data_IF_680420279193
#
_entry.id   IF_680420279193
#
_cell.length_a   1.000
_cell.length_b   1.000
_cell.length_c   1.000
_cell.angle_alpha   90.00
_cell.angle_beta   90.00
_cell.angle_gamma   90.00
#
_symmetry.space_group_name_H-M   'P 1'
#
loop_
_entity.id
_entity.type
_entity.pdbx_description
1 polymer ?
#
# COMPACT_ATOMS: atom_id res chain seq x y z
N UNK A 1 13.74 16.59 25.28
CA UNK A 1 12.83 16.13 24.61
C UNK A 1 12.58 14.61 24.15
N UNK A 2 11.85 13.47 24.54
CA UNK A 2 11.98 12.49 23.42
C UNK A 2 11.93 11.90 22.46
N UNK A 3 12.41 10.96 22.14
CA UNK A 3 12.69 10.66 20.75
C UNK A 3 11.34 10.64 20.35
N UNK A 4 11.08 10.82 19.07
CA UNK A 4 10.10 10.81 18.40
C UNK A 4 9.34 9.29 17.98
N UNK A 5 9.16 8.87 18.18
CA UNK A 5 9.41 6.75 17.96
C UNK A 5 8.09 6.82 16.70
N UNK A 6 7.33 7.74 16.59
CA UNK A 6 6.30 7.78 15.50
C UNK A 6 6.07 9.00 14.47
N UNK A 7 6.11 8.16 13.44
CA UNK A 7 6.06 9.02 11.64
C UNK A 7 4.47 9.53 12.10
N UNK A 8 4.11 10.49 11.47
CA UNK A 8 2.96 11.26 10.80
C UNK A 8 2.53 10.30 9.64
N UNK A 9 3.20 9.61 9.12
CA UNK A 9 3.06 8.74 7.99
C UNK A 9 1.47 7.93 8.21
N UNK A 10 1.31 7.42 8.80
CA UNK A 10 0.27 6.48 8.70
C UNK A 10 -0.85 7.01 10.07
N UNK A 11 -2.07 6.92 10.11
CA UNK A 11 -2.86 7.37 11.24
C UNK A 11 -3.76 5.17 11.18
N UNK A 12 -2.58 4.77 12.65
CA UNK A 12 -2.99 3.69 13.18
C UNK A 12 -4.48 4.22 14.23
N UNK A 13 -5.78 3.63 13.88
CA UNK A 13 -6.38 3.75 14.93
C UNK A 13 -6.15 2.52 16.51
N UNK A 14 -6.48 3.41 17.57
CA UNK A 14 -5.81 2.74 18.47
C UNK A 14 -7.15 2.25 19.22
N UNK A 15 -7.32 1.12 19.68
CA UNK A 15 -8.34 0.94 21.02
C UNK A 15 -8.54 2.30 21.66
N UNK A 16 -9.83 2.73 22.37
CA UNK A 16 -10.37 3.76 23.04
C UNK A 16 -9.17 3.81 24.37
N UNK A 17 -8.64 5.14 24.63
CA UNK A 17 -8.14 5.72 25.54
C UNK A 17 -6.11 4.65 25.40
N UNK A 18 -6.27 4.28 24.42
CA UNK A 18 -4.59 3.40 24.62
C UNK A 18 -3.78 4.40 23.72
N UNK A 19 -2.58 4.64 23.84
CA UNK A 19 -1.39 5.38 23.18
C UNK A 19 -1.27 4.40 21.85
N UNK A 20 -0.46 5.10 21.09
CA UNK A 20 0.07 4.52 19.71
C UNK A 20 0.65 3.08 19.56
N UNK A 21 1.13 3.30 20.92
CA UNK A 21 2.72 1.95 21.07
C UNK A 21 1.80 1.00 21.68
N UNK A 22 1.43 1.12 22.73
CA UNK A 22 0.27 0.15 23.40
C UNK A 22 -0.87 -0.44 22.78
N UNK A 23 -1.46 0.45 21.65
CA UNK A 23 -2.94 0.21 20.95
C UNK A 23 -2.15 -0.87 19.94
N UNK A 24 -1.00 -0.30 18.98
CA UNK A 24 -0.31 -1.69 18.47
C UNK A 24 -0.05 -2.82 18.74
N UNK A 25 0.72 -2.81 19.61
CA UNK A 25 1.31 -4.11 20.89
C UNK A 25 0.11 -5.08 21.35
N UNK A 26 -1.29 -4.16 21.60
CA UNK A 26 -2.67 -5.33 21.37
C UNK A 26 -3.30 -5.43 20.25
N UNK A 27 -3.07 -4.66 19.25
CA UNK A 27 -3.36 -5.76 18.21
C UNK A 27 -2.60 -6.83 17.44
N UNK A 28 -1.27 -6.57 17.44
CA UNK A 28 -0.24 -7.45 17.60
C UNK A 28 -0.67 -8.80 18.58
N UNK A 29 -0.46 -8.87 19.45
CA UNK A 29 -1.12 -9.76 20.41
C UNK A 29 -2.74 -10.57 20.61
N UNK A 30 -3.59 -9.72 20.51
CA UNK A 30 -4.63 -10.52 19.70
C UNK A 30 -4.52 -11.34 18.38
N UNK A 31 -3.52 -10.81 17.32
CA UNK A 31 -3.44 -11.52 16.33
C UNK A 31 -2.33 -12.77 16.44
N UNK A 32 -1.78 -12.79 17.60
CA UNK A 32 -0.96 -13.77 18.20
C UNK A 32 -1.49 -14.57 18.81
N UNK A 33 -2.86 -14.35 19.72
CA UNK A 33 -3.31 -15.28 20.34
C UNK A 33 -4.27 -16.19 19.10
N UNK A 34 -4.83 -15.50 18.49
CA UNK A 34 -5.76 -16.28 17.25
C UNK A 34 -5.09 -16.50 15.91
N UNK A 35 -3.26 -17.03 16.43
CA UNK A 35 -2.37 -17.04 15.34
C UNK A 35 -2.90 -18.71 14.17
N UNK A 36 -3.32 -20.01 15.20
CA UNK A 36 -3.84 -20.84 14.48
C UNK A 36 -4.54 -20.95 13.87
N UNK A 37 -5.85 -20.08 14.11
CA UNK A 37 -6.94 -20.22 13.13
C UNK A 37 -6.51 -19.13 12.18
N UNK A 38 -5.66 -17.74 11.94
CA UNK A 38 -5.08 -17.34 10.82
C UNK A 38 -4.49 -18.40 9.83
N UNK A 39 -3.75 -19.12 10.58
CA UNK A 39 -2.63 -20.06 9.43
C UNK A 39 -3.73 -21.17 9.11
N UNK A 40 -4.33 -21.46 9.73
CA UNK A 40 -5.55 -22.65 9.23
C UNK A 40 -5.96 -22.04 8.10
N UNK A 41 -7.05 -20.45 8.32
CA UNK A 41 -7.47 -20.49 7.38
C UNK A 41 -6.94 -19.99 6.11
N UNK A 42 -5.68 -19.58 6.54
CA UNK A 42 -5.04 -19.17 5.01
C UNK A 42 -3.85 -20.24 4.76
N UNK A 43 -3.84 -20.94 5.43
CA UNK A 43 -3.07 -22.76 5.03
C UNK A 43 -3.59 -23.59 4.07
N UNK A 44 -5.74 -23.17 4.43
CA UNK A 44 -5.91 -24.27 3.76
C UNK A 44 -5.75 -23.33 2.31
N UNK A 45 -6.16 -22.04 2.02
CA UNK A 45 -5.72 -21.62 0.70
C UNK A 45 -4.56 -21.89 -0.28
N UNK A 46 -3.15 -21.69 1.20
CA UNK A 46 -1.77 -21.97 0.47
C UNK A 46 -1.36 -23.55 -0.15
N UNK A 47 -1.88 -24.24 0.74
CA UNK A 47 -1.67 -25.98 0.12
C UNK A 47 -2.21 -26.34 -0.75
N UNK A 48 -3.82 -25.74 -1.26
CA UNK A 48 -4.78 -25.75 -2.33
C UNK A 48 -4.12 -24.76 -3.33
N UNK A 49 -2.98 -24.36 -3.31
CA UNK A 49 -2.52 -23.49 -4.45
C UNK A 49 -3.81 -22.39 -5.23
N UNK A 50 -4.71 -21.86 -4.24
CA UNK A 50 -5.36 -21.01 -4.70
C UNK A 50 -5.63 -19.74 -4.01
N UNK A 51 -3.69 -19.59 -3.64
CA UNK A 51 -3.69 -18.23 -3.17
C UNK A 51 -3.96 -16.72 -3.73
N UNK A 52 -4.96 -16.18 -2.97
CA UNK A 52 -5.61 -14.80 -3.28
C UNK A 52 -5.49 -13.70 -2.77
N UNK A 53 -4.82 -12.50 -2.84
CA UNK A 53 -4.92 -11.16 -2.21
C UNK A 53 -5.91 -10.90 -1.53
N UNK A 54 -7.34 -11.24 -2.64
CA UNK A 54 -8.69 -10.40 -1.93
C UNK A 54 -9.24 -11.27 -1.27
N UNK A 55 -8.83 -12.43 -0.82
CA UNK A 55 -9.37 -13.59 -0.18
C UNK A 55 -8.79 -13.44 1.61
N UNK A 56 -7.27 -13.14 1.24
CA UNK A 56 -6.55 -12.61 2.88
C UNK A 56 -6.39 -11.84 3.32
N UNK A 57 -7.32 -10.65 2.10
CA UNK A 57 -7.74 -9.23 2.70
C UNK A 57 -9.15 -9.58 3.12
N UNK A 58 -9.90 -10.12 3.05
CA UNK A 58 -10.89 -10.46 3.50
C UNK A 58 -10.79 -11.20 5.01
N UNK A 59 -10.43 -12.00 5.29
CA UNK A 59 -9.69 -12.76 6.44
C UNK A 59 -9.12 -11.79 7.12
N UNK A 60 -8.29 -11.10 7.13
CA UNK A 60 -7.48 -10.08 7.94
C UNK A 60 -8.63 -9.00 8.58
N UNK A 61 -9.67 -8.64 8.04
CA UNK A 61 -10.31 -7.69 8.02
C UNK A 61 -11.31 -8.36 9.23
N UNK A 62 -11.14 -9.34 9.84
CA UNK A 62 -12.39 -10.35 10.80
C UNK A 62 -11.50 -9.85 12.29
N UNK A 63 -10.29 -9.09 11.99
CA UNK A 63 -9.35 -9.13 13.42
C UNK A 63 -9.62 -7.70 13.28
N UNK A 64 -9.35 -7.42 15.02
CA UNK A 64 -9.67 -5.94 15.58
C UNK A 64 -8.37 -5.40 15.11
N UNK A 65 -8.91 -4.18 14.50
CA UNK A 65 -8.16 -2.20 14.01
C UNK A 65 -7.73 -3.66 12.84
N UNK A 66 -7.74 -4.06 12.26
CA UNK A 66 -7.32 -4.22 10.76
C UNK A 66 -8.57 -3.32 10.04
N UNK A 67 -8.78 -2.53 9.96
CA UNK A 67 -9.65 -1.84 9.09
C UNK A 67 -9.53 -2.07 7.57
N UNK A 68 -9.72 -1.83 6.43
CA UNK A 68 -9.51 -2.34 5.01
C UNK A 68 -8.54 -1.73 4.20
N UNK A 69 -7.66 -0.59 4.80
CA UNK A 69 -6.34 0.17 4.70
C UNK A 69 -4.84 -1.29 5.61
N UNK A 70 -4.97 -1.05 6.47
CA UNK A 70 -4.02 -1.83 7.39
C UNK A 70 -4.03 -3.28 6.74
N UNK A 71 -5.54 -3.81 6.95
CA UNK A 71 -5.22 -5.15 6.16
C UNK A 71 -4.99 -5.45 4.76
N UNK A 72 -4.96 -4.32 4.09
CA UNK A 72 -4.34 -4.17 2.18
C UNK A 72 -2.54 -3.96 2.75
N UNK A 73 -2.68 -2.80 3.05
CA UNK A 73 -1.00 -2.85 3.72
C UNK A 73 0.09 -4.27 4.44
N UNK A 74 -1.03 -5.08 4.67
CA UNK A 74 0.05 -6.40 5.40
C UNK A 74 -0.39 -7.59 3.79
N UNK A 75 -1.37 -6.97 3.36
CA UNK A 75 -1.40 -7.94 2.12
C UNK A 75 -0.35 -7.68 1.31
N UNK A 76 -0.13 -6.71 0.86
CA UNK A 76 0.69 -6.29 -0.26
C UNK A 76 2.41 -6.41 0.62
N UNK A 77 2.68 -6.27 1.68
CA UNK A 77 4.06 -7.23 2.21
C UNK A 77 4.25 -8.32 2.06
N UNK A 78 3.00 -8.99 2.54
CA UNK A 78 3.07 -11.02 2.46
C UNK A 78 2.95 -10.97 0.62
N UNK A 79 2.53 -10.32 -0.29
CA UNK A 79 2.51 -10.06 -1.63
C UNK A 79 4.01 -10.68 -1.73
N UNK A 80 5.20 -10.41 -1.36
CA UNK A 80 6.80 -10.33 -1.61
C UNK A 80 7.25 -11.79 -0.99
N UNK A 81 6.31 -13.21 0.04
CA UNK A 81 6.60 -13.96 0.47
C UNK A 81 6.29 -14.83 0.23
N UNK A 82 6.77 -16.22 0.05
CA UNK A 82 6.27 -16.89 -0.85
C UNK A 82 4.68 -17.75 -0.55
N UNK A 83 3.77 -16.94 0.72
CA UNK A 83 3.00 -16.95 1.00
C UNK A 83 1.28 -16.47 -0.22
N UNK A 84 2.02 -15.76 -0.48
CA UNK A 84 1.11 -14.64 -1.49
C UNK A 84 1.79 -14.59 -2.85
N UNK A 85 3.65 -14.81 -3.39
CA UNK A 85 3.93 -14.90 -4.57
C UNK A 85 3.33 -15.07 -5.83
N UNK A 86 2.79 -16.08 -5.37
CA UNK A 86 1.95 -16.60 -6.46
C UNK A 86 0.56 -16.37 -6.56
N UNK A 87 0.13 -15.23 -5.86
CA UNK A 87 -1.80 -15.25 -5.85
C UNK A 87 -2.18 -14.52 -7.14
N UNK A 88 -3.43 -15.62 -7.34
CA UNK A 88 -3.78 -15.70 -8.65
C UNK A 88 -4.26 -13.88 -9.23
N UNK A 89 -4.88 -12.85 -8.24
CA UNK A 89 -5.80 -12.07 -8.55
C UNK A 89 -4.73 -10.81 -8.34
N UNK A 90 -3.51 -10.90 -8.19
CA UNK A 90 -2.25 -10.03 -8.13
C UNK A 90 -2.45 -8.90 -9.34
N UNK A 91 -2.87 -9.51 -10.49
CA UNK A 91 -2.95 -8.56 -11.72
C UNK A 91 -4.83 -7.90 -12.04
N UNK A 92 -5.65 -8.43 -11.23
CA UNK A 92 -6.76 -8.19 -11.39
C UNK A 92 -7.67 -7.74 -10.27
N UNK A 93 -7.10 -7.27 -9.23
CA UNK A 93 -6.96 -7.36 -7.47
C UNK A 93 -6.47 -6.08 -7.23
N UNK A 94 -7.09 -4.82 -6.51
CA UNK A 94 -6.48 -4.39 -5.20
C UNK A 94 -7.32 -3.51 -4.41
N UNK A 95 -7.01 -3.60 -3.28
CA UNK A 95 -8.12 -2.48 -2.83
C UNK A 95 -8.28 -1.05 -2.88
N UNK A 96 -8.80 -0.66 -3.52
CA UNK A 96 -8.81 0.81 -4.03
C UNK A 96 -9.28 1.89 -2.95
N UNK A 97 -7.97 2.38 -2.74
CA UNK A 97 -8.82 3.28 -1.20
C UNK A 97 -9.13 4.76 -1.98
N UNK A 98 -9.60 5.30 -1.31
CA UNK A 98 -10.37 6.58 -1.57
C UNK A 98 -8.97 7.79 -2.46
N UNK A 99 -7.97 7.44 -2.21
CA UNK A 99 -6.97 8.09 -3.24
C UNK A 99 -7.04 7.92 -4.28
N UNK A 100 -7.04 6.07 -4.55
CA UNK A 100 -7.14 5.45 -5.75
C UNK A 100 -8.40 6.05 -6.73
N UNK A 101 -9.37 6.10 -5.88
CA UNK A 101 -10.88 6.31 -6.58
C UNK A 101 -10.68 7.71 -7.00
N UNK A 102 -10.03 8.73 -5.83
CA UNK A 102 -10.06 10.52 -6.68
C UNK A 102 -9.17 10.27 -7.54
N UNK A 103 -7.63 9.66 -7.64
CA UNK A 103 -7.56 9.66 -8.55
C UNK A 103 -7.83 9.18 -10.46
N UNK A 104 -8.36 7.98 -9.87
CA UNK A 104 -9.43 7.25 -11.27
C UNK A 104 -10.53 8.43 -11.77
N UNK A 105 -11.26 8.99 -10.54
CA UNK A 105 -12.19 10.29 -10.81
C UNK A 105 -11.50 11.35 -11.52
N UNK A 106 -10.06 11.89 -11.58
CA UNK A 106 -9.37 12.56 -11.86
C UNK A 106 -9.10 13.11 -13.68
N UNK A 107 -8.64 11.51 -13.63
CA UNK A 107 -8.42 10.86 -14.98
C UNK A 107 -9.32 10.90 -15.96
N UNK A 108 -10.62 10.08 -15.41
CA UNK A 108 -11.92 10.19 -16.22
C UNK A 108 -12.81 11.22 -16.31
N UNK A 109 -12.68 12.26 -15.20
CA UNK A 109 -13.44 13.31 -14.87
C UNK A 109 -14.85 13.61 -14.60
N UNK A 110 -14.82 12.37 -13.99
CA UNK A 110 -15.67 12.26 -12.79
C UNK A 110 -15.81 13.33 -11.19
N UNK A 111 -16.80 13.66 -11.20
CA UNK A 111 -16.63 14.34 -9.83
C UNK A 111 -15.54 13.69 -8.74
N UNK A 112 -14.72 14.54 -8.03
CA UNK A 112 -13.87 13.40 -7.02
C UNK A 112 -14.55 13.00 -5.79
N UNK A 113 -15.99 13.07 -5.13
CA UNK A 113 -16.07 12.77 -4.51
C UNK A 113 -17.23 11.45 -4.79
N UNK A 114 -17.04 10.91 -6.29
CA UNK A 114 -17.64 9.70 -6.97
C UNK A 114 -17.08 8.42 -5.94
N UNK A 115 -18.14 7.81 -5.49
CA UNK A 115 -17.39 6.25 -4.50
C UNK A 115 -18.40 5.80 -4.12
N UNK A 116 -19.07 5.46 -5.22
CA UNK A 116 -20.21 4.39 -5.49
C UNK A 116 -19.72 2.82 -5.23
N UNK A 117 -20.21 2.14 -4.16
CA UNK A 117 -19.84 0.59 -3.90
C UNK A 117 -20.15 0.44 -4.91
N UNK A 118 -21.05 -0.13 -5.55
CA UNK A 118 -21.64 -1.09 -6.61
C UNK A 118 -20.71 -0.89 -8.14
N UNK A 119 -19.82 0.28 -7.96
CA UNK A 119 -18.72 0.61 -8.98
C UNK A 119 -17.43 -0.47 -9.05
N UNK A 120 -17.61 -1.09 -10.09
CA UNK A 120 -15.47 -1.99 -10.11
C UNK A 120 -14.63 -1.27 -10.71
N UNK A 121 -13.98 -0.39 -9.53
CA UNK A 121 -12.88 -0.22 -9.48
C UNK A 121 -12.09 -1.09 -9.96
N UNK A 122 -11.67 -2.15 -9.49
CA UNK A 122 -10.90 -3.10 -10.57
C UNK A 122 -10.62 -3.54 -11.89
N UNK A 123 -11.67 -3.17 -12.33
CA UNK A 123 -12.19 -2.88 -13.70
C UNK A 123 -11.43 -1.70 -14.35
N UNK A 124 -11.88 -1.05 -14.25
CA UNK A 124 -11.42 0.32 -14.46
C UNK A 124 -9.37 0.59 -14.23
N UNK A 125 -9.03 0.34 -13.02
CA UNK A 125 -7.17 0.29 -12.96
C UNK A 125 -6.63 -1.03 -13.75
N UNK A 126 -7.48 -2.07 -14.28
CA UNK A 126 -6.96 -2.73 -15.08
C UNK A 126 -7.25 -2.48 -16.15
N UNK A 127 -7.76 -1.49 -17.34
CA UNK A 127 -8.11 -1.22 -17.92
C UNK A 127 -7.09 0.11 -18.30
N UNK A 128 -6.63 0.63 -17.03
CA UNK A 128 -5.27 1.95 -16.55
C UNK A 128 -4.21 1.01 -16.98
N UNK A 129 -4.19 -0.37 -16.06
CA UNK A 129 -3.10 -1.15 -16.37
C UNK A 129 -2.30 -1.30 -18.36
N UNK A 130 -3.63 -1.84 -18.59
CA UNK A 130 -3.19 -1.96 -20.21
C UNK A 130 -2.86 -0.60 -20.79
N UNK A 131 -3.27 0.55 -20.95
CA UNK A 131 -3.09 1.79 -21.31
C UNK A 131 -1.59 2.33 -21.02
N UNK A 132 -1.44 2.22 -19.64
CA UNK A 132 -0.08 2.55 -19.36
C UNK A 132 1.39 1.38 -19.53
N UNK A 133 0.77 0.17 -19.37
CA UNK A 133 1.62 -0.90 -20.52
C UNK A 133 1.93 -0.53 -21.95
N UNK A 134 1.12 0.28 -22.36
CA UNK A 134 1.20 0.30 -24.50
C UNK A 134 1.70 1.88 -24.41
N UNK A 135 2.13 2.36 -22.95
CA UNK A 135 2.80 3.85 -23.55
C UNK A 135 3.85 3.88 -22.85
N UNK A 136 4.50 3.41 -21.91
CA UNK A 136 5.80 3.11 -21.36
C UNK A 136 6.55 2.79 -22.32
N UNK A 137 8.12 2.93 -22.57
CA UNK A 137 8.83 2.38 -23.55
C UNK A 137 9.54 1.64 -23.11
N UNK A 138 9.64 0.00 -23.48
CA UNK A 138 10.28 -0.87 -22.96
C UNK A 138 11.39 -1.03 -22.39
N UNK A 139 12.21 -0.24 -22.34
CA UNK A 139 13.47 0.14 -21.70
C UNK A 139 13.12 1.27 -19.82
N UNK A 140 11.98 1.42 -19.99
CA UNK A 140 11.23 1.75 -18.77
C UNK A 140 10.51 0.45 -18.03
N UNK A 141 10.25 -0.64 -18.87
CA UNK A 141 9.96 -1.42 -18.52
C UNK A 141 10.66 -2.93 -17.98
N UNK A 142 11.53 -1.89 -17.03
CA UNK A 142 12.99 -2.84 -16.00
C UNK A 142 12.72 -4.13 -15.85
N UNK A 143 11.30 -4.73 -16.08
CA UNK A 143 10.85 -5.84 -15.53
C UNK A 143 9.96 -6.52 -17.00
N UNK A 144 11.13 -7.22 -18.05
CA UNK A 144 10.34 -7.86 -18.68
C UNK A 144 9.38 -8.79 -18.85
N UNK A 145 9.63 -9.33 -17.57
CA UNK A 145 9.16 -10.55 -16.57
C UNK A 145 8.08 -10.62 -15.80
N UNK A 146 7.90 -9.12 -15.07
CA UNK A 146 6.82 -9.08 -14.57
C UNK A 146 5.51 -8.11 -14.49
N UNK A 147 4.61 -8.11 -15.64
CA UNK A 147 3.48 -7.20 -15.64
C UNK A 147 3.38 -6.15 -14.15
N UNK A 148 3.13 -5.16 -14.34
CA UNK A 148 2.52 -3.91 -13.46
C UNK A 148 1.05 -4.63 -12.64
N UNK A 149 1.55 -5.00 -11.32
CA UNK A 149 0.53 -5.86 -10.19
C UNK A 149 -0.39 -4.58 -10.42
N UNK A 150 -1.76 -5.26 -9.77
CA UNK A 150 -3.02 -3.94 -9.05
C UNK A 150 -2.41 -2.59 -8.68
N UNK A 151 -1.41 -3.54 -7.78
CA UNK A 151 -0.93 -2.86 -5.82
C UNK A 151 -0.40 -1.09 -6.82
N UNK A 152 0.63 -1.47 -7.66
CA UNK A 152 1.46 -0.23 -8.52
C UNK A 152 0.57 0.48 -8.98
N UNK A 153 -0.72 0.07 -10.03
CA UNK A 153 -1.18 1.23 -10.58
C UNK A 153 -2.55 2.04 -9.06
N UNK A 154 -2.84 1.14 -7.94
CA UNK A 154 -3.44 1.49 -6.95
C UNK A 154 -2.52 3.18 -6.29
N UNK A 155 -1.57 2.21 -6.16
CA UNK A 155 -0.64 3.52 -5.40
C UNK A 155 -0.32 4.62 -6.44
N UNK A 156 -0.07 4.35 -7.39
CA UNK A 156 0.05 5.27 -8.64
C UNK A 156 -0.70 6.27 -8.74
N UNK A 157 -2.40 5.90 -8.43
CA UNK A 157 -3.49 6.69 -8.55
C UNK A 157 -3.37 7.12 -7.44
N UNK A 158 -3.17 6.98 -5.96
CA UNK A 158 -3.17 7.24 -4.97
C UNK A 158 -2.16 8.83 -4.95
N UNK A 159 -0.91 8.75 -5.26
CA UNK A 159 -0.22 9.49 -5.01
C UNK A 159 -0.24 10.70 -6.64
N UNK A 160 -1.13 10.05 -7.40
CA UNK A 160 -1.66 11.02 -8.52
C UNK A 160 -2.32 11.86 -8.25
N UNK A 161 -3.41 11.61 -7.19
CA UNK A 161 -4.42 12.61 -6.36
C UNK A 161 -3.92 13.29 -5.61
N UNK A 162 -3.02 13.05 -4.99
CA UNK A 162 -1.71 13.43 -3.64
C UNK A 162 -1.14 14.95 -4.53
N UNK A 163 -0.49 14.08 -5.83
CA UNK A 163 0.25 15.47 -6.29
C UNK A 163 -0.61 16.56 -6.94
N UNK A 164 -1.99 15.78 -7.50
CA UNK A 164 -2.56 16.71 -8.25
C UNK A 164 -3.30 17.89 -7.99
N UNK A 165 -3.78 17.13 -6.18
CA UNK A 165 -4.39 18.18 -5.39
C UNK A 165 -3.79 18.97 -4.68
N UNK A 166 -2.41 18.84 -4.91
CA UNK A 166 -1.63 19.93 -4.34
C UNK A 166 -1.16 21.00 -5.54
N UNK A 167 -0.83 20.80 -6.88
CA UNK A 167 -0.76 21.26 -7.77
C UNK A 167 -2.26 22.40 -8.22
N UNK A 168 -3.01 21.49 -7.95
CA UNK A 168 -4.45 22.60 -8.27
C UNK A 168 -5.09 23.40 -6.79
N UNK A 169 -4.22 23.50 -5.98
CA UNK A 169 -4.60 23.89 -4.89
C UNK A 169 -5.68 23.61 -4.29
N UNK A 170 -6.02 22.16 -3.74
CA UNK A 170 -6.56 21.89 -3.67
C UNK A 170 -7.26 21.11 -2.41
N UNK A 171 -5.54 21.45 -1.59
CA UNK A 171 -5.22 20.47 -0.42
C UNK A 171 -3.57 21.01 0.24
N UNK A 172 -3.62 20.71 1.23
CA UNK A 172 -1.90 20.65 1.60
C UNK A 172 -0.87 19.03 1.89
N UNK A 173 -0.16 19.52 1.82
CA UNK A 173 0.96 18.52 2.18
C UNK A 173 0.86 18.32 3.66
N UNK A 174 0.66 16.86 4.30
CA UNK A 174 0.55 16.44 5.70
C UNK A 174 2.56 16.93 6.55
N UNK A 175 2.84 16.97 5.27
CA UNK A 175 4.62 17.25 5.87
C UNK A 175 5.55 18.01 4.27
N UNK A 176 6.07 18.76 4.48
CA UNK A 176 7.06 18.78 3.39
C UNK A 176 8.43 18.16 3.45
N UNK A 177 8.97 18.10 3.08
CA UNK A 177 10.19 17.40 2.48
C UNK A 177 11.25 18.44 3.45
N UNK A 178 12.09 18.54 4.39
CA UNK A 178 13.20 19.32 4.81
C UNK A 178 14.10 18.80 4.59
N UNK A 179 15.21 18.95 3.61
CA UNK A 179 16.82 18.48 3.01
C UNK A 179 17.60 18.98 4.78
N UNK A 180 17.42 17.77 5.44
CA UNK A 180 18.75 17.38 6.52
C UNK A 180 20.02 18.08 5.67
N UNK A 181 20.77 19.67 5.84
CA UNK A 181 21.59 20.01 5.19
C UNK A 181 23.08 19.04 5.49
N UNK A 182 22.96 18.26 6.51
CA UNK A 182 23.94 17.24 7.48
C UNK A 182 23.88 16.05 6.54
N UNK A 183 22.67 15.67 5.85
CA UNK A 183 22.85 14.24 4.74
C UNK A 183 24.13 14.48 3.66
N UNK A 184 24.80 13.08 3.93
CA UNK A 184 25.96 13.06 2.88
C UNK A 184 25.07 13.16 1.17
N UNK A 185 25.32 13.40 -0.06
CA UNK A 185 25.20 13.41 -1.16
C UNK A 185 25.45 12.27 -1.50
N UNK A 186 24.38 11.51 -2.43
CA UNK A 186 23.84 10.34 -2.62
C UNK A 186 25.43 10.09 -3.27
N UNK A 187 26.23 10.89 -4.07
CA UNK A 187 27.91 9.98 -4.16
C UNK A 187 28.57 9.96 -3.10
N UNK A 188 28.56 10.91 -2.44
CA UNK A 188 29.24 10.63 -0.93
C UNK A 188 28.96 9.06 -0.86
N UNK A 189 27.95 8.59 -0.31
CA UNK A 189 27.57 7.50 -0.02
C UNK A 189 27.60 6.24 -0.47
N UNK A 190 27.93 6.42 -1.90
CA UNK A 190 28.49 5.30 -2.97
C UNK A 190 29.61 5.15 -3.03
N UNK A 191 30.88 5.88 -3.25
CA UNK A 191 31.89 6.29 -3.13
C UNK A 191 32.50 5.99 -1.65
N UNK A 192 31.70 5.65 -0.98
CA UNK A 192 31.73 5.30 0.97
C UNK A 192 32.85 5.71 1.50
N UNK A 193 32.93 7.39 1.36
CA UNK A 193 33.32 8.98 2.32
C UNK A 193 32.30 9.18 2.50
N UNK A 194 30.84 8.74 3.11
CA UNK A 194 29.78 9.16 3.99
C UNK A 194 30.33 8.47 4.93
N UNK A 195 30.14 9.03 6.51
CA UNK A 195 30.31 8.29 7.79
C UNK A 195 28.84 7.35 7.86
N UNK A 196 27.94 7.34 7.21
CA UNK A 196 26.35 6.43 7.28
C UNK A 196 26.63 5.57 6.70
N UNK A 197 27.85 5.10 5.20
CA UNK A 197 28.08 4.01 4.35
C UNK A 197 28.98 2.96 5.74
N UNK A 198 29.33 3.20 6.43
CA UNK A 198 30.73 1.88 7.45
C UNK A 198 29.60 1.42 8.09
N UNK A 199 29.24 0.22 7.68
CA UNK A 199 28.78 -0.73 8.72
C UNK A 199 29.50 -1.97 8.98
#
# INVERSE_FOLDING_TARGET
KQPKWITGAYIIKTPNGMDKVTGVAECISHMWRNRNRITDTLGEHWIKKESSLEKTWKILLEYPYMGPFMAYEVVTDLRWTHLLENAEDRLTWANAGPGAMRGLNRLTGRELSFSKRSHDWNIEMQDLSKAVARQLPSSIILRKTLPYEMREIEGGLCEFDKYSRIFKGQGRTRSIYKHDKELPLIEDVINGESKYGKR
#
